data_IF_817866703419
#
_entry.id   IF_817866703419
#
_cell.length_a   1.000
_cell.length_b   1.000
_cell.length_c   1.000
_cell.angle_alpha   90.00
_cell.angle_beta   90.00
_cell.angle_gamma   90.00
#
_symmetry.space_group_name_H-M   'P 1'
#
loop_
_entity.id
_entity.type
_entity.pdbx_description
1 polymer ?
#
# COMPACT_ATOMS: atom_id res chain seq x y z
N UNK A 1 7.87 -23.25 1.49
CA UNK A 1 6.51 -22.87 2.34
C UNK A 1 5.03 -22.84 2.22
N UNK A 2 4.67 -22.76 3.16
CA UNK A 2 2.92 -22.73 3.05
C UNK A 2 2.96 -20.80 2.38
N UNK A 3 1.90 -20.82 1.73
CA UNK A 3 1.55 -19.34 1.46
C UNK A 3 1.16 -19.17 2.42
N UNK A 4 1.12 -17.52 3.01
CA UNK A 4 0.71 -16.80 3.90
C UNK A 4 -0.61 -16.96 3.75
N UNK A 5 -1.27 -16.90 4.91
CA UNK A 5 -2.88 -16.39 5.33
C UNK A 5 -3.25 -15.22 5.59
N UNK A 6 -4.44 -14.40 5.30
CA UNK A 6 -4.73 -13.32 6.30
C UNK A 6 -4.78 -13.43 7.37
N UNK A 7 -5.01 -14.70 8.35
CA UNK A 7 -4.96 -15.11 9.63
C UNK A 7 -3.53 -15.07 10.10
N UNK A 8 -2.77 -15.46 9.15
CA UNK A 8 -1.36 -16.13 9.75
C UNK A 8 -0.80 -14.33 9.76
N UNK A 9 -0.92 -13.68 8.48
CA UNK A 9 -0.77 -12.23 8.60
C UNK A 9 -1.39 -11.38 9.76
N UNK A 10 -1.97 -11.30 10.24
CA UNK A 10 -2.70 -10.14 11.27
C UNK A 10 -1.71 -10.95 12.53
N UNK A 11 -1.76 -12.02 12.58
CA UNK A 11 -1.15 -12.41 13.79
C UNK A 11 -0.20 -12.15 14.11
N UNK A 12 1.01 -12.13 13.09
CA UNK A 12 2.31 -12.45 12.99
C UNK A 12 2.59 -10.47 13.29
N UNK A 13 1.25 -10.09 12.38
CA UNK A 13 1.66 -8.31 12.73
C UNK A 13 1.43 -7.87 14.36
N UNK A 14 0.51 -8.70 14.95
CA UNK A 14 -0.07 -8.03 16.18
C UNK A 14 0.99 -8.48 17.24
N UNK A 15 1.85 -9.68 16.98
CA UNK A 15 3.34 -10.06 17.23
C UNK A 15 4.37 -9.09 17.40
N UNK A 16 4.31 -8.20 15.97
CA UNK A 16 6.01 -8.00 15.70
C UNK A 16 5.44 -6.38 15.99
N UNK A 17 4.34 -5.60 15.54
CA UNK A 17 4.23 -4.15 15.66
C UNK A 17 3.58 -3.85 16.97
N UNK A 18 3.97 -2.75 17.60
CA UNK A 18 3.02 -2.01 17.64
C UNK A 18 1.47 -2.35 18.59
N UNK A 19 0.26 -2.02 19.28
CA UNK A 19 -1.05 -2.04 19.08
C UNK A 19 -1.39 -0.47 17.46
N UNK A 20 -0.92 -0.19 17.67
CA UNK A 20 -1.09 1.33 17.02
C UNK A 20 -0.85 0.67 15.33
N UNK A 21 0.06 0.35 14.68
CA UNK A 21 0.44 0.15 13.74
C UNK A 21 -0.26 -1.22 13.27
N UNK A 22 -0.37 -1.98 14.29
CA UNK A 22 -1.45 -3.83 13.89
C UNK A 22 -2.78 -2.81 13.58
N UNK A 23 -3.22 -2.26 14.82
CA UNK A 23 -5.06 -1.57 14.14
C UNK A 23 -4.66 -1.38 13.01
N UNK A 24 -3.50 -0.39 12.35
CA UNK A 24 -2.88 0.48 11.27
C UNK A 24 -3.25 -0.86 9.60
N UNK A 25 -2.30 -1.26 9.99
CA UNK A 25 -2.60 -2.90 9.41
C UNK A 25 -3.90 -3.69 9.25
N UNK A 26 -4.58 -4.01 10.11
CA UNK A 26 -5.81 -4.12 10.21
C UNK A 26 -6.69 -3.50 9.38
N UNK A 27 -6.43 -2.06 9.57
CA UNK A 27 -7.50 -1.31 8.77
C UNK A 27 -7.20 -1.18 7.33
N UNK A 28 -5.94 -1.32 7.27
CA UNK A 28 -5.65 -1.65 5.51
C UNK A 28 -6.26 -2.73 5.22
N UNK A 29 -6.26 -4.20 5.40
CA UNK A 29 -6.36 -5.03 4.81
C UNK A 29 -7.59 -4.95 5.32
N UNK A 30 -8.58 -4.40 6.02
CA UNK A 30 -10.27 -4.09 5.77
C UNK A 30 -10.77 -3.12 4.59
N UNK A 31 -9.91 -2.20 4.39
CA UNK A 31 -10.09 -1.71 2.96
C UNK A 31 -10.08 -2.29 1.60
N UNK A 32 -8.54 -2.97 1.97
CA UNK A 32 -8.73 -4.07 0.49
C UNK A 32 -9.19 -5.24 0.17
N UNK A 33 -9.68 -5.83 1.75
CA UNK A 33 -11.70 -6.92 1.27
C UNK A 33 -12.18 -5.89 0.80
N UNK A 34 -12.94 -4.53 0.42
CA UNK A 34 -13.62 -3.80 0.01
C UNK A 34 -13.24 -3.62 -1.53
N UNK A 35 -12.23 -2.61 -1.46
CA UNK A 35 -11.62 -2.05 -3.10
C UNK A 35 -10.32 -2.66 -4.12
N UNK A 36 -10.03 -3.55 -3.39
CA UNK A 36 -8.89 -4.20 -3.98
C UNK A 36 -9.77 -5.32 -5.02
N UNK A 37 -8.95 -4.98 -6.41
CA UNK A 37 -9.53 -6.06 -7.72
C UNK A 37 -8.98 -7.43 -7.18
N UNK A 38 -7.64 -7.30 -6.94
CA UNK A 38 -7.08 -8.49 -6.11
C UNK A 38 -6.30 -8.26 -4.77
N UNK A 39 -6.27 -9.44 -4.15
CA UNK A 39 -5.50 -9.51 -2.92
C UNK A 39 -4.53 -10.85 -2.83
N UNK A 40 -3.11 -10.38 -2.60
CA UNK A 40 -2.29 -11.68 -2.60
C UNK A 40 -1.68 -12.25 -1.38
N UNK A 41 -0.92 -12.92 -0.87
CA UNK A 41 -0.17 -12.89 0.21
C UNK A 41 1.05 -13.93 -0.32
N UNK A 42 1.84 -13.46 0.34
CA UNK A 42 3.69 -13.96 -0.25
C UNK A 42 3.76 -15.43 0.64
N UNK A 43 5.00 -15.50 0.54
CA UNK A 43 5.51 -16.96 0.75
C UNK A 43 6.73 -16.77 1.82
N UNK A 44 7.22 -15.95 2.19
CA UNK A 44 8.43 -15.59 3.05
C UNK A 44 8.32 -15.82 4.07
N UNK A 45 9.86 -16.36 4.92
CA UNK A 45 10.46 -17.08 5.80
C UNK A 45 9.83 -16.15 6.84
N UNK A 46 10.81 -15.08 6.56
CA UNK A 46 10.58 -14.35 8.35
C UNK A 46 9.35 -13.32 8.32
N UNK A 47 8.59 -12.83 7.48
CA UNK A 47 7.47 -12.37 7.81
C UNK A 47 7.11 -12.41 6.36
N UNK A 48 5.27 -12.20 6.61
CA UNK A 48 4.58 -12.05 5.87
C UNK A 48 4.45 -11.12 4.71
N UNK A 49 4.26 -10.95 3.88
CA UNK A 49 4.08 -9.86 2.39
C UNK A 49 2.70 -9.95 1.94
N UNK A 50 1.80 -8.81 2.21
CA UNK A 50 0.31 -8.47 1.61
C UNK A 50 0.71 -7.33 0.33
N UNK A 51 -0.26 -7.97 -0.67
CA UNK A 51 0.19 -6.77 -1.60
C UNK A 51 -1.48 -6.23 -2.20
N UNK A 52 -1.85 -5.32 -2.22
CA UNK A 52 -2.82 -4.34 -2.74
C UNK A 52 -3.12 -4.23 -4.70
N UNK A 53 -4.04 -4.77 -5.54
CA UNK A 53 -3.61 -5.02 -6.46
C UNK A 53 -5.36 -4.37 -7.24
N UNK A 54 -5.12 -3.47 -8.48
CA UNK A 54 -6.53 -2.77 -9.05
C UNK A 54 -6.16 -3.41 -10.61
N UNK A 55 -7.21 -3.67 -10.86
CA UNK A 55 -7.58 -3.82 -12.17
C UNK A 55 -7.50 -2.43 -13.11
N UNK A 56 -6.82 -2.65 -14.25
CA UNK A 56 -6.76 -1.88 -15.28
C UNK A 56 -6.56 -1.95 -16.30
N UNK A 57 -7.11 -1.21 -17.70
CA UNK A 57 -6.41 -1.34 -18.65
C UNK A 57 -5.26 -2.20 -19.27
N UNK A 58 -4.32 -1.34 -18.62
CA UNK A 58 -2.94 -2.07 -19.29
C UNK A 58 -2.66 -3.64 -17.80
N UNK A 59 -3.75 -3.99 -17.39
CA UNK A 59 -3.57 -5.19 -16.71
C UNK A 59 -3.49 -5.15 -15.07
N UNK A 60 -3.34 -5.78 -14.02
CA UNK A 60 -3.35 -5.70 -12.61
C UNK A 60 -1.90 -4.88 -12.34
N UNK A 61 -2.40 -4.01 -11.60
CA UNK A 61 -1.19 -3.25 -11.33
C UNK A 61 -1.00 -3.25 -9.48
N UNK A 62 -0.29 -3.48 -8.84
CA UNK A 62 -0.03 -3.13 -7.64
C UNK A 62 -0.03 -1.40 -7.13
N UNK A 63 -1.17 -1.51 -6.01
CA UNK A 63 -0.50 0.31 -5.86
C UNK A 63 0.78 -0.11 -4.56
N UNK A 64 0.09 -0.54 -3.57
CA UNK A 64 1.54 -0.96 -2.39
C UNK A 64 1.52 -2.59 -1.92
N UNK A 65 2.39 -2.86 -1.03
CA UNK A 65 2.71 -3.60 -0.50
C UNK A 65 2.92 -3.63 0.60
N UNK A 66 2.04 -4.21 1.97
CA UNK A 66 2.66 -3.97 3.20
C UNK A 66 3.24 -5.35 4.05
N UNK A 67 4.00 -4.98 5.13
CA UNK A 67 4.77 -6.74 5.27
C UNK A 67 3.81 -6.43 6.52
N UNK A 68 4.15 -7.85 7.51
CA UNK A 68 3.58 -8.32 8.82
C UNK A 68 4.74 -7.05 10.09
N UNK A 69 6.07 -7.16 8.93
CA UNK A 69 6.59 -6.24 10.67
C UNK A 69 6.40 -5.20 10.55
N UNK A 70 5.26 -4.50 9.70
CA UNK A 70 5.03 -2.89 9.65
C UNK A 70 5.82 -2.17 8.66
N UNK A 71 6.03 -2.87 7.57
CA UNK A 71 6.51 -1.88 6.51
C UNK A 71 5.42 -1.96 5.42
N UNK A 72 5.68 -0.93 4.85
CA UNK A 72 4.51 -0.55 3.77
C UNK A 72 5.50 0.28 2.13
N UNK A 73 4.99 -0.39 0.82
CA UNK A 73 5.91 -0.11 0.11
C UNK A 73 4.75 0.16 -0.99
N UNK A 74 5.20 1.78 -1.13
CA UNK A 74 4.16 2.41 -2.49
C UNK A 74 4.50 2.18 -4.03
N UNK A 75 4.15 1.41 -4.86
CA UNK A 75 4.56 1.06 -6.04
C UNK A 75 4.49 2.05 -6.85
N UNK A 76 5.00 3.32 -6.52
CA UNK A 76 4.92 4.43 -7.59
C UNK A 76 5.76 4.31 -8.71
N UNK A 77 7.48 4.08 -8.44
CA UNK A 77 7.98 3.80 -9.42
C UNK A 77 7.70 2.56 -10.84
N UNK A 78 7.21 1.12 -10.32
CA UNK A 78 6.43 0.62 -10.69
C UNK A 78 5.28 1.45 -11.50
N UNK A 79 4.43 1.95 -10.99
CA UNK A 79 3.30 2.95 -11.92
C UNK A 79 3.90 3.87 -13.07
N UNK A 80 5.19 4.58 -12.47
CA UNK A 80 5.77 5.42 -13.57
C UNK A 80 6.27 4.83 -14.99
N UNK A 81 6.31 3.24 -14.67
CA UNK A 81 7.10 2.27 -15.80
C UNK A 81 5.81 2.25 -16.83
N UNK A 82 4.44 2.05 -16.53
CA UNK A 82 3.40 2.05 -17.09
C UNK A 82 3.01 2.98 -17.61
N UNK A 83 1.89 2.43 -18.91
CA UNK A 83 1.24 3.53 -19.94
C UNK A 83 0.11 4.07 -19.11
N UNK A 84 0.11 4.28 -17.71
CA UNK A 84 -0.78 5.42 -17.43
C UNK A 84 -1.37 6.66 -17.89
N UNK A 85 -2.53 7.02 -17.98
CA UNK A 85 -2.86 8.17 -17.89
C UNK A 85 -2.14 9.17 -16.79
N UNK A 86 -1.33 9.98 -17.19
CA UNK A 86 -0.45 11.38 -16.57
C UNK A 86 -1.31 11.96 -14.98
N UNK A 87 -2.71 11.84 -15.37
CA UNK A 87 -3.17 12.55 -14.34
C UNK A 87 -3.91 12.08 -12.90
N UNK A 88 -3.50 10.01 -13.44
CA UNK A 88 -4.02 9.23 -12.54
C UNK A 88 -3.13 9.36 -10.94
N UNK A 89 -2.14 8.88 -11.69
CA UNK A 89 -0.40 8.73 -11.18
C UNK A 89 0.01 10.22 -10.03
N UNK A 90 -0.43 11.61 -11.23
CA UNK A 90 -0.40 12.57 -10.56
C UNK A 90 -1.25 13.12 -9.31
N UNK A 91 -2.07 12.72 -9.13
CA UNK A 91 -3.26 13.24 -8.39
C UNK A 91 -2.92 12.64 -7.21
N UNK A 92 -2.63 11.07 -7.19
CA UNK A 92 -2.11 9.97 -6.29
C UNK A 92 -0.76 10.65 -6.19
N UNK A 93 0.12 10.85 -6.23
CA UNK A 93 1.47 11.60 -5.99
C UNK A 93 1.08 12.71 -5.26
N UNK A 94 0.18 13.69 -5.15
CA UNK A 94 0.30 14.95 -5.22
C UNK A 94 -0.61 14.63 -3.64
N UNK A 95 -1.70 13.71 -3.22
CA UNK A 95 -1.97 14.01 -2.13
C UNK A 95 -1.37 12.83 -1.07
N UNK A 96 -0.29 12.16 -1.67
CA UNK A 96 0.33 10.88 -0.66
C UNK A 96 1.37 12.12 -0.37
N UNK A 97 2.45 12.57 -1.40
CA UNK A 97 3.06 13.77 -0.83
C UNK A 97 2.61 15.03 0.53
N UNK A 98 1.78 15.08 0.51
CA UNK A 98 0.39 16.18 0.82
C UNK A 98 0.34 15.26 2.50
N UNK A 99 0.15 14.19 2.58
CA UNK A 99 -0.37 13.35 3.55
C UNK A 99 0.85 13.24 4.23
N UNK A 100 2.18 12.68 3.86
CA UNK A 100 3.48 12.24 4.74
C UNK A 100 4.32 13.47 4.76
N UNK A 101 4.08 14.47 3.84
CA UNK A 101 5.71 15.64 4.06
C UNK A 101 6.60 15.18 3.59
N UNK A 102 6.44 14.07 2.44
CA UNK A 102 7.16 13.49 1.61
C UNK A 102 7.59 13.89 -0.03
N UNK A 103 8.18 14.23 -0.53
CA UNK A 103 8.53 14.50 -2.06
C UNK A 103 8.50 13.18 -2.48
N UNK A 104 7.98 12.66 -3.89
CA UNK A 104 7.61 11.52 -4.52
C UNK A 104 8.03 11.56 -5.49
N UNK A 105 9.07 12.30 -6.21
CA UNK A 105 9.66 12.68 -7.57
C UNK A 105 10.43 11.65 -8.14
N UNK A 106 11.03 11.66 -9.32
CA UNK A 106 12.49 10.75 -9.29
C UNK A 106 13.70 11.06 -8.51
N UNK A 107 13.60 12.11 -8.47
CA UNK A 107 15.27 12.57 -7.61
C UNK A 107 15.24 12.13 -6.27
N UNK A 108 13.60 12.62 -5.41
CA UNK A 108 13.88 11.96 -4.00
C UNK A 108 12.99 10.81 -3.69
N UNK A 109 12.40 10.11 -4.77
CA UNK A 109 12.36 8.92 -4.82
C UNK A 109 12.30 7.81 -6.05
N UNK A 110 13.43 7.36 -6.15
CA UNK A 110 13.59 6.93 -7.12
C UNK A 110 13.30 5.45 -7.34
N UNK A 111 13.37 4.50 -6.38
CA UNK A 111 12.94 3.21 -6.35
C UNK A 111 12.03 3.21 -5.47
N UNK A 112 11.20 1.90 -5.23
CA UNK A 112 10.03 1.28 -4.71
C UNK A 112 10.62 0.85 -3.25
N UNK A 113 10.52 1.38 -2.50
CA UNK A 113 11.35 0.59 -1.11
C UNK A 113 10.24 0.87 0.34
N UNK A 114 10.50 -0.67 1.23
CA UNK A 114 9.47 -0.36 2.25
C UNK A 114 9.83 0.35 3.24
N UNK A 115 9.16 1.12 3.73
CA UNK A 115 8.93 2.13 5.19
C UNK A 115 8.49 2.01 6.00
N UNK A 116 8.62 2.18 7.33
CA UNK A 116 8.17 2.12 8.76
C UNK A 116 7.44 2.41 8.80
N UNK A 117 5.74 1.76 8.81
CA UNK A 117 4.48 2.18 9.20
C UNK A 117 4.69 3.74 10.14
N UNK A 118 5.33 3.42 11.36
CA UNK A 118 5.61 4.03 12.59
C UNK A 118 5.89 5.49 12.00
N UNK A 119 6.78 5.75 10.98
CA UNK A 119 7.25 6.80 10.84
C UNK A 119 6.55 7.33 9.50
N UNK A 120 5.25 6.83 8.80
CA UNK A 120 4.94 7.37 8.26
C UNK A 120 3.00 8.14 8.84
N UNK A 121 2.61 7.28 9.32
CA UNK A 121 0.75 7.52 10.03
C UNK A 121 1.51 7.54 11.74
N UNK A 122 1.57 8.97 12.16
CA UNK A 122 0.88 9.78 13.21
C UNK A 122 -0.43 9.75 13.82
N UNK A 123 -1.17 9.64 12.93
CA UNK A 123 -2.69 9.82 13.49
C UNK A 123 -3.42 8.86 12.75
N UNK A 124 -4.97 8.80 13.00
CA UNK A 124 -5.77 7.99 11.96
C UNK A 124 -6.50 8.89 10.86
N UNK A 125 -6.02 10.41 10.87
CA UNK A 125 -6.55 11.05 9.78
C UNK A 125 -5.29 10.96 8.93
N UNK A 126 -4.03 11.12 8.50
CA UNK A 126 -3.24 9.94 7.57
C UNK A 126 -3.50 8.87 7.27
N UNK A 127 -3.72 7.87 7.92
CA UNK A 127 -4.38 6.60 7.53
C UNK A 127 -5.52 6.55 6.37
N UNK A 128 -6.72 7.41 6.89
CA UNK A 128 -7.85 7.78 6.10
C UNK A 128 -7.68 8.65 5.04
N UNK A 129 -6.65 9.26 4.75
CA UNK A 129 -6.09 10.12 3.76
C UNK A 129 -5.23 9.62 2.80
N UNK A 130 -4.54 8.29 3.22
CA UNK A 130 -4.05 7.68 2.94
C UNK A 130 -5.12 6.59 1.91
N UNK A 131 -5.99 5.80 2.56
CA UNK A 131 -7.08 4.82 1.74
C UNK A 131 -7.80 5.94 0.97
N UNK A 132 -8.40 6.69 1.61
CA UNK A 132 -9.33 7.57 0.08
C UNK A 132 -8.44 7.77 -0.52
N UNK A 133 -7.23 8.21 -1.04
CA UNK A 133 -6.27 8.31 -1.76
C UNK A 133 -5.93 6.66 -2.55
N UNK A 134 -6.17 5.72 -2.10
CA UNK A 134 -5.83 4.69 -2.74
C UNK A 134 -7.30 4.40 -3.89
N UNK A 135 -8.03 4.64 -2.97
CA UNK A 135 -9.53 4.53 -3.47
C UNK A 135 -9.97 5.25 -4.91
N UNK A 136 -9.61 6.57 -4.74
CA UNK A 136 -9.21 7.59 -6.13
C UNK A 136 -8.60 6.51 -6.98
N UNK A 137 -7.27 6.25 -6.54
CA UNK A 137 -6.66 5.77 -7.83
C UNK A 137 -7.40 4.28 -8.47
N UNK A 138 -7.70 3.79 -7.58
CA UNK A 138 -8.63 2.35 -7.91
C UNK A 138 -9.88 2.78 -8.50
N UNK A 139 -10.81 4.07 -8.33
CA UNK A 139 -11.56 4.33 -9.46
C UNK A 139 -11.65 4.79 -10.48
N UNK A 140 -10.30 5.67 -10.58
CA UNK A 140 -9.85 6.27 -12.20
C UNK A 140 -8.70 5.49 -12.82
N UNK A 141 -8.07 4.28 -12.52
CA UNK A 141 -7.75 3.24 -13.26
C UNK A 141 -8.73 2.26 -14.06
N UNK A 142 -9.89 2.14 -13.34
CA UNK A 142 -11.10 1.26 -13.61
C UNK A 142 -11.83 1.88 -14.74
N UNK A 143 -11.76 3.22 -15.26
CA UNK A 143 -12.35 4.21 -15.85
C UNK A 143 -11.23 3.93 -17.25
#
# INVERSE_FOLDING_TARGET
MSKWTKEDFVEDLRNKCTREIAKIGEKIIEFAEEYASEMSWGRGDDHGTFTFRCSSDVGMLPLFHMTSNGQLNLQINFLREKELPKQVLRDMIVKLEANFLRDYDKDAYPVDSYEEMEYMFHTYSQVDKFLSTMEGAVYRLKQ
#
